data_IF_555758207681
#
_entry.id   IF_555758207681
#
_cell.length_a   1.000
_cell.length_b   1.000
_cell.length_c   1.000
_cell.angle_alpha   90.00
_cell.angle_beta   90.00
_cell.angle_gamma   90.00
#
_symmetry.space_group_name_H-M   'P 1'
#
loop_
_entity.id
_entity.type
_entity.pdbx_description
1 polymer ?
#
# COMPACT_ATOMS: atom_id res chain seq x y z
N UNK A 1 -11.56 -29.32 10.77
CA UNK A 1 -11.74 -28.43 12.00
C UNK A 1 -10.74 -27.55 11.85
N UNK A 2 -10.62 -26.44 11.04
CA UNK A 2 -9.77 -25.51 10.45
C UNK A 2 -9.46 -24.89 12.07
N UNK A 3 -8.21 -24.68 12.85
CA UNK A 3 -8.05 -24.37 13.71
C UNK A 3 -8.35 -22.70 13.58
N UNK A 4 -9.02 -22.01 14.56
CA UNK A 4 -8.50 -20.21 14.45
C UNK A 4 -7.40 -19.60 14.38
N UNK A 5 -6.08 -20.75 14.79
CA UNK A 5 -4.80 -20.13 14.81
C UNK A 5 -4.33 -20.38 13.32
N UNK A 6 -4.50 -21.12 12.68
CA UNK A 6 -4.56 -21.99 11.27
C UNK A 6 -4.79 -20.54 10.12
N UNK A 7 -5.23 -19.63 10.13
CA UNK A 7 -5.56 -18.39 9.44
C UNK A 7 -4.41 -17.71 9.06
N UNK A 8 -4.03 -18.01 7.44
CA UNK A 8 -2.86 -17.03 7.47
C UNK A 8 -3.45 -15.51 7.28
N UNK A 9 -2.77 -14.89 7.96
CA UNK A 9 -2.80 -13.09 8.23
C UNK A 9 -2.07 -12.74 7.19
N UNK A 10 -3.18 -12.24 5.92
CA UNK A 10 -2.34 -11.23 4.79
C UNK A 10 -1.40 -10.64 4.98
N UNK A 11 -0.47 -10.82 4.40
CA UNK A 11 0.81 -9.28 4.60
C UNK A 11 0.13 -8.41 4.28
N UNK A 12 1.31 -7.26 5.12
CA UNK A 12 0.77 -5.72 5.47
C UNK A 12 0.89 -5.23 3.85
N UNK A 13 2.20 -6.22 2.61
CA UNK A 13 1.99 -5.66 1.19
C UNK A 13 1.48 -6.32 0.82
N UNK A 14 1.15 -6.26 -0.65
CA UNK A 14 0.68 -6.81 -1.74
C UNK A 14 1.40 -7.68 -2.18
N UNK A 15 1.06 -9.31 -2.61
CA UNK A 15 1.69 -10.17 -3.13
C UNK A 15 1.67 -10.14 -4.98
N UNK A 16 2.92 -10.37 -5.50
CA UNK A 16 2.98 -10.18 -6.76
C UNK A 16 1.96 -10.60 -7.77
N UNK A 17 1.11 -11.20 -7.50
CA UNK A 17 0.08 -11.68 -7.62
C UNK A 17 -1.11 -10.94 -7.80
N UNK A 18 -1.49 -10.36 -6.58
CA UNK A 18 -2.42 -9.09 -6.47
C UNK A 18 -1.75 -8.13 -6.91
N UNK A 19 -0.97 -7.79 -7.21
CA UNK A 19 -0.62 -6.53 -8.15
C UNK A 19 -0.36 -7.13 -10.04
N UNK A 20 -0.77 -8.09 -10.12
CA UNK A 20 -0.94 -8.69 -11.86
C UNK A 20 -1.96 -8.44 -11.83
N UNK A 21 -3.32 -9.36 -10.59
CA UNK A 21 -4.96 -8.78 -10.69
C UNK A 21 -5.24 -7.11 -10.68
N UNK A 22 -4.51 -6.51 -9.86
CA UNK A 22 -4.56 -5.09 -10.31
C UNK A 22 -3.93 -4.03 -11.52
N UNK A 23 -3.07 -4.61 -11.71
CA UNK A 23 -2.44 -4.02 -12.81
C UNK A 23 -2.48 -4.39 -14.74
N UNK A 24 -3.64 -5.40 -14.47
CA UNK A 24 -3.24 -6.31 -15.80
C UNK A 24 -1.82 -6.96 -16.26
N UNK A 25 -0.57 -6.29 -15.91
CA UNK A 25 0.60 -6.47 -16.38
C UNK A 25 1.77 -7.42 -15.28
N UNK A 26 1.71 -8.33 -16.74
CA UNK A 26 2.64 -9.41 -16.31
C UNK A 26 4.47 -8.94 -15.71
N UNK A 27 4.94 -7.83 -16.65
CA UNK A 27 6.28 -7.32 -16.42
C UNK A 27 6.38 -5.95 -15.60
N UNK A 28 7.18 -5.90 -14.97
CA UNK A 28 7.79 -5.26 -13.57
C UNK A 28 7.70 -3.61 -14.19
N UNK A 29 8.02 -3.04 -15.32
CA UNK A 29 7.81 -2.30 -16.06
C UNK A 29 6.19 -1.82 -16.79
N UNK A 30 5.73 -2.85 -16.84
CA UNK A 30 4.17 -2.62 -17.03
C UNK A 30 3.37 -2.32 -15.80
N UNK A 31 3.79 -3.01 -14.69
CA UNK A 31 3.31 -2.74 -13.86
C UNK A 31 3.28 -1.35 -13.16
N UNK A 32 4.62 -0.72 -12.99
CA UNK A 32 5.30 0.51 -12.65
C UNK A 32 4.13 1.54 -13.65
N UNK A 33 4.51 1.36 -15.17
CA UNK A 33 3.39 2.36 -16.02
C UNK A 33 2.23 2.38 -15.61
N UNK A 34 1.57 0.72 -14.83
CA UNK A 34 0.03 1.15 -14.94
C UNK A 34 -0.22 1.84 -13.62
N UNK A 35 0.73 1.76 -12.37
CA UNK A 35 0.74 2.45 -11.54
C UNK A 35 1.03 3.74 -11.02
N UNK A 36 1.70 4.41 -12.01
CA UNK A 36 2.05 6.09 -12.38
C UNK A 36 0.92 6.60 -13.12
N UNK A 37 0.53 5.71 -14.38
CA UNK A 37 -0.53 6.45 -14.90
C UNK A 37 -2.05 6.48 -13.77
N UNK A 38 -2.33 5.63 -13.08
CA UNK A 38 -3.41 5.96 -11.70
C UNK A 38 -3.15 6.60 -10.43
N UNK A 39 -2.20 6.85 -10.64
CA UNK A 39 -1.16 7.65 -9.79
C UNK A 39 -1.34 7.14 -8.13
N UNK A 40 -1.14 5.40 -8.39
CA UNK A 40 -0.78 4.96 -6.93
C UNK A 40 0.64 4.85 -6.45
N UNK A 41 0.38 5.28 -5.43
CA UNK A 41 2.08 5.48 -4.42
C UNK A 41 2.19 4.14 -4.03
N UNK A 42 3.44 3.52 -4.66
CA UNK A 42 4.48 2.46 -4.08
C UNK A 42 5.83 2.82 -3.93
N UNK A 43 6.50 1.70 -3.30
CA UNK A 43 7.87 1.85 -3.07
C UNK A 43 8.67 0.78 -4.42
N UNK A 44 9.65 1.00 -5.00
CA UNK A 44 10.08 0.04 -5.77
C UNK A 44 11.76 -1.15 -4.94
N UNK A 45 11.27 -2.63 -5.30
CA UNK A 45 12.39 -3.13 -4.16
C UNK A 45 13.94 -2.72 -5.18
N UNK A 46 15.12 -3.50 -4.97
CA UNK A 46 16.75 -3.61 -5.93
C UNK A 46 16.12 -4.27 -7.41
N UNK A 47 14.94 -5.49 -7.22
CA UNK A 47 14.86 -6.17 -8.72
C UNK A 47 13.67 -5.21 -9.42
N UNK A 48 13.35 -3.60 -9.19
CA UNK A 48 12.47 -2.89 -10.34
C UNK A 48 11.09 -3.85 -9.83
N UNK A 49 10.62 -4.77 -8.54
CA UNK A 49 8.75 -4.80 -8.80
C UNK A 49 8.69 -3.80 -7.72
N UNK A 50 7.19 -3.64 -8.04
CA UNK A 50 6.62 -2.46 -7.06
C UNK A 50 6.28 -2.93 -6.01
N UNK A 51 6.33 -2.17 -5.11
CA UNK A 51 5.84 -2.76 -3.42
C UNK A 51 4.61 -1.47 -3.00
N UNK A 52 3.63 -2.16 -2.59
CA UNK A 52 2.43 -1.37 -2.67
C UNK A 52 1.80 -2.38 -0.91
N UNK A 53 1.56 -1.28 -0.05
CA UNK A 53 0.82 -1.59 0.97
C UNK A 53 -0.53 -1.99 0.76
N UNK A 54 -1.25 -3.17 1.13
CA UNK A 54 -2.29 -3.35 1.56
C UNK A 54 -3.58 -2.68 1.89
N UNK A 55 -3.10 -1.63 3.12
CA UNK A 55 -4.16 -1.09 3.68
C UNK A 55 -4.29 -0.17 2.58
N UNK A 56 -3.11 0.55 2.21
CA UNK A 56 -3.50 1.93 0.96
C UNK A 56 -4.30 1.46 -0.33
N UNK A 57 -3.36 0.09 -0.93
CA UNK A 57 -4.67 -0.64 -2.29
C UNK A 57 -6.10 -0.35 -1.54
N UNK A 58 -6.09 -1.29 -0.38
CA UNK A 58 -8.20 -1.28 0.21
C UNK A 58 -8.38 0.33 0.40
N UNK A 59 -7.95 1.11 0.77
CA UNK A 59 -8.48 3.04 0.91
C UNK A 59 -8.42 3.14 -0.70
N UNK A 60 -7.78 3.06 -1.44
CA UNK A 60 -7.44 3.43 -2.79
C UNK A 60 -8.74 3.09 -3.69
N UNK A 61 -9.18 1.94 -3.77
CA UNK A 61 -9.56 0.92 -4.29
C UNK A 61 -11.44 1.00 -3.93
N UNK A 62 -11.36 1.44 -2.93
CA UNK A 62 -12.79 2.43 -1.99
C UNK A 62 -13.13 3.55 -1.95
N UNK A 63 -11.84 4.40 -3.11
CA UNK A 63 -11.96 5.16 -2.97
C UNK A 63 -11.99 7.05 -2.24
N UNK A 64 -11.32 6.20 -0.76
CA UNK A 64 -10.46 6.77 0.10
C UNK A 64 -9.58 7.47 -0.20
N UNK A 65 -9.54 8.32 -0.02
CA UNK A 65 -7.91 9.42 -0.02
C UNK A 65 -7.03 8.79 0.97
N UNK A 66 -5.99 8.23 1.11
CA UNK A 66 -5.25 7.79 2.72
C UNK A 66 -4.89 8.84 3.47
N UNK A 67 -4.40 10.12 2.73
CA UNK A 67 -4.09 11.29 3.24
C UNK A 67 -4.76 11.82 4.33
N UNK A 68 -5.96 12.05 3.79
CA UNK A 68 -6.96 11.92 5.30
C UNK A 68 -7.35 11.50 6.35
N UNK A 69 -6.53 9.94 6.35
CA UNK A 69 -6.34 9.61 7.20
C UNK A 69 -4.84 9.70 8.39
N UNK A 70 -3.99 10.89 7.54
CA UNK A 70 -3.11 11.02 8.63
C UNK A 70 -4.13 12.03 9.62
N UNK A 71 -3.25 11.91 11.12
CA UNK A 71 -4.32 12.69 12.30
C UNK A 71 -3.62 13.99 11.79
N UNK A 72 -4.47 15.13 11.64
CA UNK A 72 -4.29 16.91 11.34
C UNK A 72 -3.64 16.93 12.52
N UNK A 73 -1.99 17.31 12.39
CA UNK A 73 -1.14 17.30 13.03
C UNK A 73 -1.29 18.09 14.87
N UNK A 74 -1.60 16.52 15.35
CA UNK A 74 -0.79 16.98 16.99
C UNK A 74 -0.03 17.58 16.75
N UNK A 75 0.50 19.01 16.71
CA UNK A 75 1.77 19.53 17.46
C UNK A 75 2.20 19.89 18.42
N UNK A 76 3.18 19.20 19.41
CA UNK A 76 3.75 18.86 20.56
C UNK A 76 4.06 20.46 20.66
N UNK A 77 3.39 21.55 21.62
CA UNK A 77 4.02 22.39 22.26
C UNK A 77 5.43 22.55 22.74
N UNK A 78 6.23 23.03 22.22
CA UNK A 78 7.59 23.18 23.46
C UNK A 78 8.00 24.36 23.86
N UNK A 79 6.93 25.24 23.77
CA UNK A 79 7.13 26.87 23.98
C UNK A 79 7.54 26.93 25.65
N UNK A 80 6.89 25.51 26.66
CA UNK A 80 7.61 25.38 28.21
C UNK A 80 8.88 25.26 28.21
N UNK A 81 9.32 24.27 27.56
CA UNK A 81 10.70 24.01 27.83
C UNK A 81 11.49 24.68 27.78
N UNK A 82 12.14 24.81 29.08
CA UNK A 82 13.76 26.04 29.12
C UNK A 82 14.61 24.86 29.95
#
# INVERSE_FOLDING_TARGET
MTAIFELPLPSETLNPDEIVEITGAKTCDGQRSWLDTNRWKYHTNRAGRPIVGRMYARLKLAGIDASTLAPQGWTPDFSGIR
#
